data_IF_238829061574
#
_entry.id   IF_238829061574
#
_cell.length_a   1.000
_cell.length_b   1.000
_cell.length_c   1.000
_cell.angle_alpha   90.00
_cell.angle_beta   90.00
_cell.angle_gamma   90.00
#
_symmetry.space_group_name_H-M   'P 1'
#
loop_
_entity.id
_entity.type
_entity.pdbx_description
1 polymer ?
#
# COMPACT_ATOMS: atom_id res chain seq x y z
N UNK A 1 -27.08 -49.88 39.38
CA UNK A 1 -26.75 -48.71 40.05
C UNK A 1 -25.49 -48.64 39.64
N UNK A 2 -25.03 -47.86 39.03
CA UNK A 2 -23.39 -47.53 38.14
C UNK A 2 -23.52 -46.15 38.07
N UNK A 3 -22.56 -45.33 39.40
CA UNK A 3 -22.20 -44.05 38.68
C UNK A 3 -20.88 -44.07 38.45
N UNK A 4 -21.66 -43.09 37.33
CA UNK A 4 -20.56 -42.13 36.00
C UNK A 4 -20.11 -41.02 36.53
N UNK A 5 -18.75 -41.13 37.11
CA UNK A 5 -17.78 -39.78 37.36
C UNK A 5 -17.73 -39.52 35.77
N UNK A 6 -18.16 -38.06 35.92
CA UNK A 6 -17.68 -37.08 34.80
C UNK A 6 -16.71 -36.10 35.41
N UNK A 7 -15.14 -36.64 35.01
CA UNK A 7 -14.07 -35.74 35.30
C UNK A 7 -13.91 -34.27 34.02
N UNK A 8 -14.34 -33.45 35.24
CA UNK A 8 -14.43 -32.05 34.17
C UNK A 8 -13.03 -32.18 33.93
N UNK A 9 -12.43 -31.95 32.71
CA UNK A 9 -11.08 -31.81 32.40
C UNK A 9 -10.84 -30.09 32.29
N UNK A 10 -10.11 -29.64 33.18
CA UNK A 10 -10.23 -28.39 33.13
C UNK A 10 -8.85 -28.18 32.15
N UNK A 11 -9.23 -27.60 31.05
CA UNK A 11 -7.98 -27.15 29.95
C UNK A 11 -7.49 -25.73 30.37
N UNK A 12 -6.21 -26.15 31.28
CA UNK A 12 -5.72 -24.90 30.82
C UNK A 12 -5.25 -23.86 29.59
N UNK A 13 -5.76 -22.94 29.23
CA UNK A 13 -5.35 -22.35 28.46
C UNK A 13 -4.17 -21.94 29.11
N UNK A 14 -2.92 -22.12 28.01
CA UNK A 14 -2.07 -21.25 28.38
C UNK A 14 -2.17 -19.72 28.92
N UNK A 15 -1.35 -19.01 29.04
CA UNK A 15 -1.11 -17.63 29.47
C UNK A 15 -1.13 -17.08 28.32
N UNK A 16 -1.79 -16.04 27.79
CA UNK A 16 -1.48 -15.63 26.51
C UNK A 16 -0.27 -14.39 27.09
N UNK A 17 0.69 -14.88 25.93
CA UNK A 17 2.01 -13.85 26.20
C UNK A 17 1.54 -12.87 26.41
N UNK A 18 2.66 -11.38 27.47
CA UNK A 18 1.55 -10.59 27.65
C UNK A 18 2.29 -9.76 26.61
N UNK A 19 1.43 -8.94 25.45
CA UNK A 19 1.78 -8.53 23.84
C UNK A 19 3.36 -7.53 24.13
N UNK A 20 3.75 -7.51 23.55
CA UNK A 20 5.49 -6.61 23.57
C UNK A 20 5.19 -5.18 23.39
N UNK A 21 5.79 -4.12 24.65
CA UNK A 21 5.30 -3.03 24.70
C UNK A 21 6.70 -2.08 24.72
N UNK A 22 7.23 -0.83 24.54
CA UNK A 22 7.96 -0.43 24.68
C UNK A 22 8.59 -0.09 26.43
N UNK A 23 8.17 -0.53 26.90
CA UNK A 23 8.45 -0.73 28.23
C UNK A 23 9.65 -2.01 28.67
N UNK A 24 9.40 -2.93 27.78
CA UNK A 24 9.73 -4.34 27.85
C UNK A 24 11.52 -4.25 26.79
N UNK A 25 11.58 -3.70 26.42
CA UNK A 25 12.93 -2.93 25.33
C UNK A 25 13.89 -2.72 26.71
N UNK A 26 15.01 -3.77 26.36
CA UNK A 26 15.95 -4.34 27.68
C UNK A 26 16.61 -3.48 27.49
N UNK A 27 17.95 -2.98 28.51
CA UNK A 27 18.83 -1.92 28.75
C UNK A 27 20.07 -2.15 27.29
N UNK A 28 20.50 -0.79 26.73
CA UNK A 28 21.39 -1.22 25.43
C UNK A 28 22.44 -0.97 25.89
N UNK A 29 23.47 -1.58 25.58
CA UNK A 29 24.96 -1.12 26.21
C UNK A 29 25.53 -0.28 25.39
N UNK A 30 25.13 -0.75 23.44
CA UNK A 30 25.60 0.14 23.17
C UNK A 30 24.51 1.43 22.39
N UNK A 31 25.34 2.60 22.69
CA UNK A 31 24.45 3.82 22.72
C UNK A 31 24.72 5.04 21.03
N UNK A 32 25.37 3.78 20.55
CA UNK A 32 25.71 4.51 18.73
C UNK A 32 24.21 4.82 18.18
N UNK A 33 24.50 6.27 17.42
CA UNK A 33 22.95 6.48 17.29
C UNK A 33 22.78 6.02 16.06
N UNK A 34 21.62 5.47 15.64
CA UNK A 34 20.84 4.49 14.23
C UNK A 34 20.94 5.55 13.43
N UNK A 35 20.49 5.77 12.40
CA UNK A 35 19.95 6.31 11.03
C UNK A 35 19.44 5.21 10.23
N UNK A 36 17.87 5.83 9.72
CA UNK A 36 17.05 5.23 8.91
C UNK A 36 17.01 6.13 7.39
N UNK A 37 16.71 5.79 6.23
CA UNK A 37 15.79 6.61 5.51
C UNK A 37 14.49 6.50 5.30
N UNK A 38 13.98 7.45 5.15
CA UNK A 38 12.40 7.62 5.06
C UNK A 38 11.74 8.66 4.05
N UNK A 39 10.57 8.35 3.33
CA UNK A 39 10.26 9.13 2.60
C UNK A 39 9.23 10.05 3.03
N UNK A 40 9.61 11.42 2.39
CA UNK A 40 8.45 12.05 2.76
C UNK A 40 6.65 12.08 2.72
N UNK A 41 6.23 12.34 4.39
CA UNK A 41 4.47 12.16 4.35
C UNK A 41 4.60 12.39 5.47
N UNK A 42 2.68 12.29 5.86
CA UNK A 42 2.51 12.37 7.11
C UNK A 42 3.03 10.94 7.61
N UNK A 43 3.64 9.57 7.50
CA UNK A 43 4.06 8.45 8.32
C UNK A 43 4.88 8.59 8.65
N UNK A 44 6.71 9.28 8.03
CA UNK A 44 7.15 10.28 7.79
C UNK A 44 6.95 11.38 9.29
N UNK A 45 6.60 11.94 8.98
CA UNK A 45 6.19 13.14 9.92
C UNK A 45 5.73 12.99 11.64
N UNK A 46 4.48 11.53 11.58
CA UNK A 46 4.11 10.85 13.03
C UNK A 46 4.92 10.13 13.45
N UNK A 47 6.13 9.35 12.83
CA UNK A 47 7.05 8.42 13.26
C UNK A 47 8.22 9.80 13.83
N UNK A 48 8.76 10.69 13.31
CA UNK A 48 9.66 11.48 14.27
C UNK A 48 9.23 12.29 15.11
N UNK A 49 7.71 12.58 15.06
CA UNK A 49 7.73 13.83 16.07
C UNK A 49 6.49 12.78 17.38
N UNK A 50 6.29 11.48 17.27
CA UNK A 50 5.28 10.62 18.16
C UNK A 50 6.32 9.64 18.42
N UNK A 51 6.78 8.51 18.10
CA UNK A 51 7.44 7.59 18.19
C UNK A 51 8.99 7.59 18.45
N UNK A 52 10.08 8.26 17.45
CA UNK A 52 10.89 8.12 17.63
C UNK A 52 11.47 8.84 19.01
N UNK A 53 11.03 9.74 19.96
CA UNK A 53 11.05 10.40 21.18
C UNK A 53 11.38 9.88 22.00
N UNK A 54 10.09 8.74 22.17
CA UNK A 54 9.53 7.74 22.96
C UNK A 54 10.67 6.65 23.27
N UNK A 55 11.05 6.04 21.86
CA UNK A 55 12.21 5.30 21.68
C UNK A 55 13.74 5.60 22.51
N UNK A 56 14.08 7.63 21.71
CA UNK A 56 15.09 7.27 22.50
C UNK A 56 14.96 7.87 23.95
N UNK A 57 14.36 8.24 24.54
CA UNK A 57 13.69 8.34 25.76
C UNK A 57 14.09 6.70 26.82
N UNK A 58 13.93 5.82 26.65
CA UNK A 58 13.84 4.50 26.75
C UNK A 58 14.75 3.85 26.83
N UNK A 59 15.52 4.25 25.52
CA UNK A 59 17.00 3.40 25.37
C UNK A 59 18.29 4.26 25.24
N UNK A 60 17.98 5.55 25.41
CA UNK A 60 19.28 6.41 25.26
C UNK A 60 19.54 6.25 23.77
N UNK A 61 19.24 5.58 22.67
CA UNK A 61 19.97 5.94 21.11
C UNK A 61 18.89 6.92 20.73
N UNK A 62 19.43 7.89 19.46
CA UNK A 62 19.18 8.44 19.11
C UNK A 62 19.22 7.99 17.84
N UNK A 63 17.68 8.45 17.09
CA UNK A 63 17.38 8.42 15.43
C UNK A 63 17.69 9.22 14.80
N UNK A 64 18.72 9.20 14.05
CA UNK A 64 18.62 10.11 12.54
C UNK A 64 17.86 9.71 11.43
N UNK A 65 16.97 10.57 10.90
CA UNK A 65 15.64 10.34 9.89
C UNK A 65 16.42 11.29 8.54
N UNK A 66 16.53 10.15 7.69
CA UNK A 66 16.90 11.07 6.19
C UNK A 66 15.84 11.25 5.67
N UNK A 67 15.16 12.07 5.62
CA UNK A 67 13.93 12.43 4.79
C UNK A 67 14.16 12.49 2.77
N UNK A 68 13.59 11.80 2.33
CA UNK A 68 13.81 12.00 1.14
C UNK A 68 12.59 11.61 0.08
N UNK A 69 12.15 11.93 -1.35
CA UNK A 69 11.59 11.78 -2.14
C UNK A 69 11.19 10.42 -2.50
N UNK A 70 10.22 9.58 -2.86
CA UNK A 70 10.69 8.22 -2.89
C UNK A 70 11.33 7.79 -4.32
N UNK A 71 11.44 8.58 -5.27
CA UNK A 71 12.05 7.96 -6.69
C UNK A 71 13.64 7.81 -6.33
N UNK A 72 14.06 8.99 -5.44
CA UNK A 72 15.30 8.83 -4.93
C UNK A 72 15.47 7.75 -3.80
N UNK A 73 14.87 7.69 -3.16
CA UNK A 73 14.88 6.16 -2.35
C UNK A 73 15.54 5.40 -2.63
N UNK A 74 14.93 4.49 -3.44
CA UNK A 74 15.68 3.20 -3.64
C UNK A 74 17.25 2.97 -4.19
N UNK A 75 17.44 4.06 -4.77
CA UNK A 75 18.54 4.07 -5.60
C UNK A 75 19.87 4.72 -4.33
N UNK A 76 19.58 5.49 -3.64
CA UNK A 76 20.14 5.85 -2.44
C UNK A 76 20.79 5.13 -1.40
N UNK A 77 19.71 4.18 -0.89
CA UNK A 77 19.71 3.05 -0.22
C UNK A 77 20.83 1.77 -1.01
N UNK A 78 20.59 1.48 -2.11
CA UNK A 78 20.90 0.68 -2.71
C UNK A 78 22.22 0.95 -2.93
N UNK A 79 22.89 2.26 -3.55
CA UNK A 79 24.21 2.13 -3.35
C UNK A 79 24.77 2.14 -2.15
N UNK A 80 24.46 2.81 -1.17
CA UNK A 80 24.99 2.48 0.31
C UNK A 80 25.43 0.63 0.63
N UNK A 81 24.20 0.14 0.29
CA UNK A 81 24.26 -1.22 0.32
C UNK A 81 25.53 -1.98 -0.29
N UNK A 82 25.60 -1.28 -1.43
CA UNK A 82 26.44 -2.05 -2.29
C UNK A 82 28.06 -1.86 -1.55
N UNK A 83 28.14 -0.40 -0.88
CA UNK A 83 29.03 0.28 -0.79
C UNK A 83 29.53 -0.56 0.75
N UNK A 84 28.86 -0.99 1.51
CA UNK A 84 28.93 -2.01 2.91
C UNK A 84 29.51 -1.19 3.73
N UNK A 85 29.40 0.11 3.80
CA UNK A 85 29.87 1.03 4.94
C UNK A 85 29.33 1.62 6.15
N UNK A 86 28.35 0.60 6.27
CA UNK A 86 27.02 0.57 7.49
C UNK A 86 26.33 2.35 7.51
N UNK A 87 26.21 2.71 6.64
CA UNK A 87 25.43 4.13 6.68
C UNK A 87 24.12 3.72 7.03
N UNK A 88 23.06 3.36 6.26
CA UNK A 88 21.79 2.69 7.45
C UNK A 88 22.01 1.83 8.07
N UNK A 89 21.15 1.86 9.28
CA UNK A 89 20.79 0.64 10.18
C UNK A 89 19.37 0.05 9.99
N UNK A 90 18.48 0.83 9.48
CA UNK A 90 17.21 0.90 9.01
C UNK A 90 16.79 1.15 7.70
N UNK A 91 16.38 0.00 7.08
CA UNK A 91 16.35 0.42 5.67
C UNK A 91 14.98 0.89 5.36
N UNK A 92 14.25 1.55 4.57
CA UNK A 92 12.70 1.84 4.06
C UNK A 92 12.89 0.96 3.18
N UNK A 93 11.70 0.01 3.47
CA UNK A 93 11.18 -1.03 1.97
C UNK A 93 10.02 -0.38 1.29
N UNK A 94 10.16 -0.12 -0.05
CA UNK A 94 8.55 -0.33 -0.37
C UNK A 94 8.33 -1.99 -0.80
N UNK A 95 7.18 -2.30 -0.77
CA UNK A 95 7.03 -3.53 -1.08
C UNK A 95 7.33 -4.45 -2.69
N UNK A 96 7.76 -3.15 -3.24
CA UNK A 96 8.09 -4.01 -4.37
C UNK A 96 9.66 -4.23 -4.46
N UNK A 97 10.52 -3.76 -3.76
CA UNK A 97 12.18 -3.86 -3.64
C UNK A 97 12.17 -4.82 -2.22
N UNK A 98 11.25 -5.28 -1.73
CA UNK A 98 11.24 -6.43 -0.88
C UNK A 98 12.38 -7.77 -1.05
N UNK A 99 11.77 -8.47 -2.03
CA UNK A 99 12.20 -9.45 -2.94
C UNK A 99 13.63 -9.47 -3.19
N UNK A 100 14.21 -8.09 -3.91
CA UNK A 100 15.23 -8.20 -4.68
C UNK A 100 16.34 -7.68 -3.52
N UNK A 101 16.15 -6.89 -2.58
CA UNK A 101 17.18 -6.60 -1.21
C UNK A 101 17.53 -7.95 -0.17
N UNK A 102 16.35 -8.74 -0.88
CA UNK A 102 16.48 -9.85 0.30
C UNK A 102 16.94 -10.79 -0.32
N UNK A 103 17.09 -11.03 -1.91
CA UNK A 103 17.82 -11.95 -2.79
C UNK A 103 18.96 -11.26 -2.37
N UNK A 104 20.17 -10.17 -2.30
CA UNK A 104 20.81 -9.63 -2.46
C UNK A 104 21.57 -9.62 -1.00
N UNK A 105 21.10 -10.40 -0.01
CA UNK A 105 21.50 -10.11 0.86
C UNK A 105 21.64 -8.90 1.73
N UNK A 106 21.06 -7.79 1.32
CA UNK A 106 21.11 -6.24 2.29
C UNK A 106 20.40 -6.21 3.43
N UNK A 107 18.98 -6.95 3.60
CA UNK A 107 18.56 -7.16 4.65
C UNK A 107 18.68 -8.32 5.60
N UNK A 108 18.32 -8.03 6.71
CA UNK A 108 18.39 -9.54 7.79
C UNK A 108 17.31 -10.09 8.16
N UNK A 109 17.37 -11.70 8.28
CA UNK A 109 15.88 -11.62 8.29
C UNK A 109 15.68 -11.41 10.02
N UNK A 110 14.43 -11.30 10.27
CA UNK A 110 13.70 -11.09 11.38
C UNK A 110 14.03 -12.28 12.14
N UNK A 111 14.14 -13.18 11.86
CA UNK A 111 13.88 -14.26 13.15
C UNK A 111 15.36 -14.78 13.45
N UNK A 112 16.23 -14.30 13.07
CA UNK A 112 17.95 -14.64 13.05
C UNK A 112 17.70 -13.21 13.97
N UNK A 113 17.52 -11.76 13.86
CA UNK A 113 17.29 -10.97 14.49
C UNK A 113 17.23 -11.59 15.99
N UNK A 114 15.67 -12.11 16.19
CA UNK A 114 15.04 -12.37 17.06
C UNK A 114 15.80 -12.90 18.44
N UNK A 115 16.76 -14.57 16.97
CA UNK A 115 17.69 -15.19 18.04
C UNK A 115 18.70 -14.24 18.69
N UNK A 116 19.36 -13.43 18.06
CA UNK A 116 20.35 -12.62 18.38
C UNK A 116 20.18 -12.03 19.62
N UNK A 117 18.99 -10.88 19.69
CA UNK A 117 18.93 -9.62 20.50
C UNK A 117 17.52 -10.19 21.26
N UNK A 118 16.37 -10.59 21.05
CA UNK A 118 15.11 -11.02 21.69
C UNK A 118 15.59 -12.28 22.64
N UNK A 119 14.87 -12.05 24.48
CA UNK A 119 15.23 -13.36 25.03
C UNK A 119 14.38 -14.29 25.13
N UNK A 120 12.81 -14.59 24.22
CA UNK A 120 12.59 -15.23 23.98
C UNK A 120 12.85 -15.52 22.71
N UNK A 121 13.60 -15.59 22.21
CA UNK A 121 14.02 -15.82 20.70
C UNK A 121 12.88 -16.03 20.11
N UNK A 122 12.81 -16.52 18.74
CA UNK A 122 12.16 -17.20 17.45
C UNK A 122 10.47 -16.80 17.99
N UNK A 123 10.30 -17.25 19.27
CA UNK A 123 8.78 -17.18 19.70
C UNK A 123 7.96 -16.75 20.20
N UNK A 124 9.18 -14.95 20.71
CA UNK A 124 8.34 -13.52 21.03
C UNK A 124 7.84 -12.98 19.29
N UNK A 125 8.63 -13.61 18.58
CA UNK A 125 8.73 -13.16 17.31
C UNK A 125 7.24 -13.64 16.57
N UNK A 126 7.09 -15.23 16.36
CA UNK A 126 5.90 -15.70 15.84
C UNK A 126 4.59 -15.44 16.60
N UNK A 127 4.76 -14.85 18.01
CA UNK A 127 3.35 -14.30 18.66
C UNK A 127 3.11 -13.18 18.34
N UNK A 128 4.42 -12.12 18.15
CA UNK A 128 4.44 -10.66 17.59
C UNK A 128 3.88 -10.67 16.57
N UNK A 129 4.11 -11.07 15.51
CA UNK A 129 3.34 -11.37 13.78
C UNK A 129 2.06 -11.72 13.85
N UNK A 130 1.63 -12.57 14.66
CA UNK A 130 0.36 -13.04 14.41
C UNK A 130 -1.05 -12.37 14.30
N UNK A 131 -0.87 -10.93 15.07
CA UNK A 131 -1.98 -10.07 14.41
C UNK A 131 -1.73 -9.35 13.36
N UNK A 132 -0.72 -9.44 12.32
CA UNK A 132 -0.85 -8.14 11.30
C UNK A 132 -1.36 -9.41 10.39
N UNK A 133 -1.74 -8.62 9.18
CA UNK A 133 -2.27 -9.36 7.86
C UNK A 133 -1.28 -10.12 7.05
N UNK A 134 -1.59 -11.98 7.27
CA UNK A 134 -0.89 -12.71 6.57
C UNK A 134 -0.33 -12.07 5.09
N UNK A 135 -1.20 -11.19 4.28
CA UNK A 135 -0.65 -10.99 3.14
C UNK A 135 0.94 -9.46 3.17
N UNK A 136 0.50 -8.96 4.07
CA UNK A 136 1.39 -7.59 3.82
C UNK A 136 2.96 -8.51 4.51
N UNK A 137 3.10 -9.44 5.34
CA UNK A 137 4.07 -10.09 5.53
C UNK A 137 4.49 -11.21 4.29
N UNK A 138 3.85 -11.68 3.71
CA UNK A 138 4.00 -12.53 2.40
C UNK A 138 4.69 -11.40 1.73
N UNK A 139 4.35 -10.28 0.97
CA UNK A 139 5.19 -9.45 -0.11
C UNK A 139 6.18 -9.17 0.77
N UNK A 140 6.68 -8.83 2.21
CA UNK A 140 7.71 -8.61 2.85
C UNK A 140 8.87 -9.89 2.78
N UNK A 141 8.12 -11.49 2.45
CA UNK A 141 9.13 -12.54 2.89
C UNK A 141 9.66 -12.70 1.63
N UNK A 142 10.88 -13.74 2.10
CA UNK A 142 11.53 -14.20 0.23
C UNK A 142 12.00 -15.60 0.98
N UNK A 143 12.36 -16.20 0.40
CA UNK A 143 12.64 -17.71 0.82
C UNK A 143 11.86 -17.89 1.93
N UNK A 144 10.52 -17.45 2.38
CA UNK A 144 9.75 -18.06 3.79
C UNK A 144 10.30 -17.21 4.61
N UNK A 145 11.35 -16.23 4.53
CA UNK A 145 11.95 -15.70 5.55
C UNK A 145 11.29 -14.29 5.24
N UNK A 146 10.93 -13.58 6.75
CA UNK A 146 10.32 -12.50 6.71
C UNK A 146 11.44 -11.68 7.28
N UNK A 147 11.69 -10.02 6.12
CA UNK A 147 12.91 -9.27 6.16
C UNK A 147 12.63 -7.66 6.79
N UNK A 148 11.19 -7.67 6.51
CA UNK A 148 10.45 -6.32 7.02
C UNK A 148 9.49 -6.93 8.05
N UNK A 149 9.38 -5.51 8.64
CA UNK A 149 7.97 -4.98 9.56
C UNK A 149 7.12 -4.00 9.21
N UNK A 150 6.09 -4.39 8.12
CA UNK A 150 5.24 -3.49 7.99
C UNK A 150 4.79 -2.62 8.55
N UNK A 151 5.05 -1.22 8.34
CA UNK A 151 4.64 0.20 9.23
C UNK A 151 3.14 0.85 9.31
N UNK A 152 3.04 0.97 7.87
CA UNK A 152 2.13 1.58 7.19
C UNK A 152 1.43 1.09 6.00
N UNK A 153 0.08 0.80 5.64
CA UNK A 153 -0.36 0.08 5.39
C UNK A 153 -1.44 0.83 4.33
N UNK A 154 -0.74 1.15 3.02
CA UNK A 154 -1.31 2.14 1.98
C UNK A 154 -2.08 0.99 0.96
N UNK A 155 -2.86 0.13 1.10
CA UNK A 155 -3.75 -0.68 0.16
C UNK A 155 -5.15 0.64 -0.22
N UNK A 156 -5.02 0.64 -1.71
CA UNK A 156 -5.87 1.33 -1.83
C UNK A 156 -7.61 1.29 -1.38
N UNK A 157 -8.59 2.57 -1.49
CA UNK A 157 -9.64 2.63 -1.43
C UNK A 157 -10.45 3.46 -2.45
N UNK A 158 -11.36 3.97 -2.14
CA UNK A 158 -12.71 5.37 -3.07
C UNK A 158 -12.78 5.77 -1.89
N UNK A 159 -12.09 7.16 -2.08
CA UNK A 159 -12.30 8.38 -1.34
C UNK A 159 -13.77 9.23 -2.26
N UNK A 160 -14.50 9.17 -1.50
CA UNK A 160 -15.35 9.87 -2.66
C UNK A 160 -16.92 11.14 -1.76
N UNK A 161 -17.15 12.02 -1.86
CA UNK A 161 -18.39 12.99 -1.12
C UNK A 161 -19.37 12.38 -1.12
N UNK A 162 -19.61 11.46 0.09
CA UNK A 162 -20.78 10.45 0.68
C UNK A 162 -22.09 12.06 0.54
N UNK A 163 -21.54 13.04 1.10
CA UNK A 163 -22.46 14.35 1.07
C UNK A 163 -23.14 14.38 -0.68
N UNK A 164 -22.57 14.04 -1.59
CA UNK A 164 -22.99 14.87 -2.82
C UNK A 164 -23.70 12.83 -2.94
N UNK A 165 -22.97 11.98 -2.54
CA UNK A 165 -24.19 10.75 -3.63
C UNK A 165 -25.32 10.85 -2.94
N UNK A 166 -25.37 11.30 -1.37
CA UNK A 166 -26.64 11.14 -0.56
C UNK A 166 -27.55 12.00 -1.05
N UNK A 167 -27.08 13.25 -1.58
CA UNK A 167 -28.10 14.48 -2.13
C UNK A 167 -29.51 13.62 -3.24
N UNK A 168 -30.62 13.84 -2.32
CA UNK A 168 -31.34 13.54 -3.56
C UNK A 168 -31.58 13.72 -5.03
N UNK A 169 -31.68 15.20 -4.98
CA UNK A 169 -31.81 15.63 -6.85
C UNK A 169 -30.59 15.20 -7.26
N UNK A 170 -29.47 14.50 -7.15
CA UNK A 170 -28.65 14.29 -7.59
C UNK A 170 -28.90 12.78 -7.94
N UNK A 171 -29.47 11.79 -6.76
CA UNK A 171 -29.46 10.60 -7.01
C UNK A 171 -30.36 10.50 -8.06
N UNK A 172 -31.98 11.28 -7.56
CA UNK A 172 -32.84 11.50 -9.06
C UNK A 172 -32.28 11.94 -10.15
N UNK A 173 -31.12 12.30 -10.67
CA UNK A 173 -30.86 12.90 -11.65
C UNK A 173 -29.83 11.98 -12.25
N UNK A 174 -29.15 11.24 -11.63
CA UNK A 174 -28.10 10.05 -12.18
C UNK A 174 -29.37 8.87 -12.79
N UNK A 175 -30.12 8.49 -11.33
CA UNK A 175 -30.91 7.34 -12.04
C UNK A 175 -31.82 7.77 -13.00
N UNK A 176 -32.05 9.01 -13.80
CA UNK A 176 -33.11 9.23 -14.80
C UNK A 176 -32.32 9.30 -15.61
N UNK A 177 -30.69 9.29 -15.76
CA UNK A 177 -29.59 9.72 -17.03
C UNK A 177 -28.88 8.19 -16.96
N UNK A 178 -28.81 7.44 -16.25
CA UNK A 178 -28.10 6.40 -16.21
C UNK A 178 -28.82 4.92 -16.16
N UNK A 179 -29.91 5.13 -15.51
CA UNK A 179 -30.62 4.13 -15.92
C UNK A 179 -30.73 3.07 -14.28
N UNK A 180 -30.06 3.55 -13.27
CA UNK A 180 -29.56 2.88 -12.04
C UNK A 180 -29.34 3.78 -10.83
N UNK A 181 -29.51 3.11 -9.89
CA UNK A 181 -29.06 3.99 -8.45
C UNK A 181 -27.83 4.69 -8.29
N UNK A 182 -27.08 5.86 -8.11
CA UNK A 182 -26.26 6.39 -7.62
C UNK A 182 -25.55 5.87 -6.69
N UNK A 183 -24.68 5.00 -6.14
CA UNK A 183 -23.58 5.01 -5.62
C UNK A 183 -22.40 4.59 -5.63
N UNK A 184 -21.82 4.26 -4.77
CA UNK A 184 -19.97 4.17 -4.87
C UNK A 184 -19.72 3.16 -6.13
N UNK A 185 -18.72 3.39 -7.53
CA UNK A 185 -18.72 2.19 -8.39
C UNK A 185 -18.79 1.43 -8.19
N UNK A 186 -18.91 0.04 -8.49
CA UNK A 186 -18.50 -1.07 -8.02
C UNK A 186 -17.37 -1.96 -9.70
N UNK A 187 -17.99 -1.27 -10.84
CA UNK A 187 -16.77 -1.56 -11.42
C UNK A 187 -16.14 -0.42 -12.57
N UNK A 188 -15.50 0.02 -13.36
CA UNK A 188 -14.28 0.88 -13.92
C UNK A 188 -15.89 1.65 -15.28
N UNK A 189 -16.64 1.01 -15.58
CA UNK A 189 -17.99 1.24 -16.50
C UNK A 189 -18.52 2.40 -15.74
N UNK A 190 -18.77 1.90 -14.46
CA UNK A 190 -19.87 2.87 -13.51
C UNK A 190 -19.37 4.13 -13.10
N UNK A 191 -17.89 3.75 -12.73
CA UNK A 191 -16.63 4.83 -12.73
C UNK A 191 -17.15 6.32 -13.68
N UNK A 192 -16.49 5.82 -14.57
CA UNK A 192 -16.85 6.20 -16.18
C UNK A 192 -18.00 7.59 -16.36
N UNK A 193 -19.64 6.49 -16.01
CA UNK A 193 -20.51 7.01 -15.71
C UNK A 193 -20.65 8.08 -14.44
N UNK A 194 -20.07 7.47 -13.56
CA UNK A 194 -20.24 8.52 -12.59
C UNK A 194 -18.94 10.28 -12.58
N UNK A 195 -17.79 9.42 -13.31
CA UNK A 195 -17.13 10.86 -13.77
C UNK A 195 -17.50 11.92 -14.83
N UNK A 196 -18.51 11.44 -15.32
CA UNK A 196 -19.25 12.25 -16.41
C UNK A 196 -20.22 13.12 -15.60
N UNK A 197 -20.80 12.22 -15.01
CA UNK A 197 -21.88 13.06 -14.09
C UNK A 197 -21.58 14.39 -13.15
N UNK A 198 -20.34 13.89 -12.73
CA UNK A 198 -20.04 14.80 -11.29
C UNK A 198 -19.32 16.02 -11.97
N UNK A 199 -18.78 15.95 -13.35
CA UNK A 199 -18.34 16.97 -14.18
C UNK A 199 -19.30 17.85 -14.28
N UNK A 200 -19.16 19.51 -14.03
CA UNK A 200 -19.71 20.79 -14.13
C UNK A 200 -18.82 21.28 -14.30
N UNK A 201 -19.17 22.73 -15.26
CA UNK A 201 -18.89 24.19 -15.05
C UNK A 201 -19.09 25.04 -14.02
N UNK A 202 -18.12 25.90 -13.60
CA UNK A 202 -18.46 27.25 -12.84
C UNK A 202 -19.77 27.28 -13.42
N UNK A 203 -21.18 27.84 -12.79
CA UNK A 203 -22.14 28.34 -12.97
C UNK A 203 -23.19 27.61 -13.35
N UNK A 204 -22.81 25.83 -13.38
CA UNK A 204 -23.82 24.58 -13.12
C UNK A 204 -24.09 24.57 -11.51
N UNK A 205 -25.18 23.66 -11.17
CA UNK A 205 -25.83 23.31 -10.19
C UNK A 205 -24.79 22.20 -9.89
N UNK A 206 -24.45 21.88 -8.73
CA UNK A 206 -24.48 20.71 -8.17
C UNK A 206 -25.25 20.62 -6.69
N UNK A 207 -25.81 19.57 -6.14
CA UNK A 207 -26.51 19.41 -5.36
C UNK A 207 -27.32 20.57 -4.49
N UNK A 208 -27.84 21.42 -5.80
CA UNK A 208 -28.77 22.79 -5.77
C UNK A 208 -28.24 24.12 -5.96
N UNK A 209 -26.94 23.84 -5.38
CA UNK A 209 -25.95 25.04 -5.14
C UNK A 209 -25.38 25.75 -6.69
N UNK A 210 -25.13 26.60 -6.83
CA UNK A 210 -24.25 27.26 -8.21
C UNK A 210 -22.72 27.08 -7.91
N UNK A 211 -21.88 26.29 -8.84
CA UNK A 211 -20.64 26.43 -8.35
C UNK A 211 -19.86 27.50 -9.20
N UNK A 212 -19.10 28.05 -8.12
CA UNK A 212 -18.01 28.85 -8.15
C UNK A 212 -16.57 28.92 -9.16
N UNK A 213 -16.39 27.61 -9.64
CA UNK A 213 -15.81 27.30 -10.37
C UNK A 213 -15.68 25.68 -10.65
N UNK A 214 -15.08 25.27 -12.03
CA UNK A 214 -15.12 23.99 -12.29
C UNK A 214 -14.99 23.05 -11.24
N UNK A 215 -15.85 21.83 -11.47
CA UNK A 215 -16.24 20.60 -10.75
C UNK A 215 -15.78 19.59 -11.46
N UNK A 216 -15.00 18.81 -11.26
CA UNK A 216 -14.79 17.74 -11.59
C UNK A 216 -15.32 16.32 -10.92
N UNK A 217 -15.33 15.32 -12.36
CA UNK A 217 -15.80 13.97 -11.54
C UNK A 217 -14.90 13.29 -10.74
N UNK A 218 -13.38 13.36 -11.29
CA UNK A 218 -11.88 13.04 -10.34
C UNK A 218 -11.55 12.98 -9.85
N UNK A 219 -10.47 13.08 -9.19
CA UNK A 219 -8.93 13.13 -8.91
C UNK A 219 -7.96 11.51 -9.37
N UNK A 220 -7.22 11.77 -9.83
CA UNK A 220 -6.46 10.38 -10.91
C UNK A 220 -4.86 10.97 -10.38
N UNK A 221 -4.13 9.81 -10.06
CA UNK A 221 -3.12 10.28 -9.87
C UNK A 221 -2.11 9.93 -11.33
N UNK A 222 -2.50 10.76 -12.15
CA UNK A 222 -2.29 10.74 -13.62
C UNK A 222 -0.93 11.83 -14.30
N UNK A 223 0.13 12.00 -13.08
CA UNK A 223 1.14 12.61 -13.45
C UNK A 223 2.02 11.79 -14.12
N UNK A 224 3.26 12.75 -14.19
CA UNK A 224 4.68 11.15 -14.65
C UNK A 224 5.27 10.69 -13.46
N UNK A 225 4.57 10.16 -12.39
CA UNK A 225 4.76 9.54 -11.24
C UNK A 225 4.74 8.42 -10.96
N UNK A 226 5.19 7.29 -10.13
CA UNK A 226 5.11 5.92 -10.15
C UNK A 226 3.73 5.62 -9.14
N UNK A 227 3.08 6.44 -9.24
CA UNK A 227 1.76 5.89 -8.64
C UNK A 227 0.69 5.85 -9.95
N UNK A 228 0.71 6.19 -11.05
CA UNK A 228 0.11 6.14 -12.46
C UNK A 228 -0.35 4.19 -12.73
N UNK A 229 1.12 3.66 -12.46
CA UNK A 229 0.94 2.30 -12.61
C UNK A 229 0.35 1.59 -11.73
N UNK A 230 -0.27 2.03 -10.14
CA UNK A 230 -1.33 1.52 -9.26
C UNK A 230 -2.30 1.65 -9.54
N UNK A 231 -3.21 2.90 -10.28
CA UNK A 231 -4.06 2.83 -10.31
C UNK A 231 -4.93 1.40 -11.75
N UNK A 232 -3.20 1.94 -13.01
CA UNK A 232 -3.59 0.84 -13.75
C UNK A 232 -3.50 -0.47 -13.84
N UNK A 233 -2.86 -0.55 -12.61
CA UNK A 233 -2.65 -2.47 -12.08
C UNK A 233 -4.09 -2.44 -11.28
N UNK A 234 -4.85 -1.80 -10.53
CA UNK A 234 -6.09 -2.16 -10.08
C UNK A 234 -6.87 -2.22 -11.50
N UNK A 235 -6.75 -1.50 -12.48
CA UNK A 235 -7.82 -1.71 -13.25
C UNK A 235 -7.21 -3.23 -14.49
N UNK A 236 -6.46 -3.25 -13.96
CA UNK A 236 -6.01 -4.89 -15.21
C UNK A 236 -6.15 -6.14 -14.19
N UNK A 237 -5.78 -5.77 -12.95
CA UNK A 237 -6.19 -6.99 -11.98
C UNK A 237 -8.10 -7.26 -11.82
N UNK A 238 -8.87 -5.97 -12.04
CA UNK A 238 -10.19 -5.97 -12.54
C UNK A 238 -10.61 -6.85 -13.31
N UNK A 239 -10.22 -6.40 -14.45
CA UNK A 239 -10.36 -7.70 -16.22
C UNK A 239 -9.73 -8.55 -15.55
N UNK A 240 -9.22 -9.38 -15.19
CA UNK A 240 -8.75 -10.73 -14.64
C UNK A 240 -6.80 -11.09 -15.44
N UNK A 241 -6.42 -9.89 -15.79
CA UNK A 241 -5.00 -9.41 -16.02
C UNK A 241 -3.86 -9.30 -14.99
N UNK A 242 -2.85 -9.39 -15.39
CA UNK A 242 -1.57 -9.04 -14.61
C UNK A 242 -0.58 -8.39 -15.84
N UNK A 243 0.55 -7.40 -15.63
CA UNK A 243 1.69 -7.48 -16.15
C UNK A 243 2.33 -8.67 -16.35
N UNK A 244 2.13 -9.98 -15.03
CA UNK A 244 3.49 -10.66 -15.57
C UNK A 244 2.72 -12.34 -14.50
N UNK A 245 3.05 -13.02 -14.88
CA UNK A 245 2.40 -14.02 -14.24
C UNK A 245 3.11 -15.40 -13.94
N UNK A 246 3.23 -15.71 -12.20
CA UNK A 246 4.76 -16.35 -11.39
C UNK A 246 4.06 -18.02 -11.83
N UNK A 247 5.32 -18.34 -12.37
CA UNK A 247 4.94 -20.01 -12.61
C UNK A 247 5.74 -20.70 -11.91
N UNK A 248 4.75 -21.95 -11.18
CA UNK A 248 5.23 -22.66 -10.35
C UNK A 248 5.62 -23.99 -10.37
N UNK A 249 6.98 -24.28 -10.02
CA UNK A 249 6.60 -26.18 -9.92
C UNK A 249 5.82 -27.10 -8.95
N UNK A 250 5.59 -28.18 -9.41
CA UNK A 250 4.66 -29.09 -8.13
C UNK A 250 5.14 -28.92 -6.34
N UNK A 251 6.37 -28.56 -6.03
CA UNK A 251 6.88 -28.38 -5.25
C UNK A 251 6.35 -26.72 -4.69
N UNK A 252 5.53 -25.92 -5.11
CA UNK A 252 5.39 -24.50 -5.31
C UNK A 252 6.57 -23.55 -5.36
N UNK A 253 7.77 -24.19 -5.59
CA UNK A 253 8.92 -23.06 -6.02
C UNK A 253 8.87 -22.55 -6.98
N UNK A 254 8.81 -20.86 -7.14
CA UNK A 254 8.82 -20.27 -8.47
C UNK A 254 9.53 -20.43 -9.43
N UNK A 255 9.56 -21.05 -10.69
CA UNK A 255 10.49 -21.24 -11.91
C UNK A 255 10.95 -20.49 -12.53
N UNK A 256 10.02 -19.41 -13.00
CA UNK A 256 9.99 -18.30 -14.04
C UNK A 256 8.48 -17.49 -14.13
N UNK A 257 8.69 -16.67 -14.71
CA UNK A 257 7.36 -15.70 -14.76
C UNK A 257 7.13 -15.67 -16.74
N UNK A 258 5.71 -15.98 -16.74
CA UNK A 258 5.22 -15.42 -18.18
C UNK A 258 4.65 -14.05 -18.34
N UNK A 259 5.35 -13.51 -19.62
CA UNK A 259 4.99 -12.42 -19.35
C UNK A 259 4.25 -11.95 -20.95
N UNK A 260 2.89 -11.65 -21.16
CA UNK A 260 2.73 -11.68 -22.63
C UNK A 260 2.89 -10.75 -23.57
N UNK A 261 3.30 -11.33 -24.45
CA UNK A 261 3.60 -10.36 -25.19
C UNK A 261 2.85 -8.79 -25.72
N UNK A 262 1.55 -9.71 -26.07
CA UNK A 262 0.48 -8.49 -25.94
C UNK A 262 -0.40 -8.70 -24.99
N UNK A 263 -0.72 -7.78 -23.75
CA UNK A 263 -1.07 -7.89 -22.94
C UNK A 263 -2.23 -7.45 -23.15
N UNK A 264 -3.72 -7.68 -23.29
CA UNK A 264 -4.87 -7.45 -23.70
C UNK A 264 -5.76 -6.71 -22.50
N UNK A 265 -5.63 -7.18 -21.44
CA UNK A 265 -5.89 -6.56 -20.16
C UNK A 265 -5.23 -5.08 -20.15
N UNK A 266 -4.30 -4.96 -20.36
CA UNK A 266 -3.41 -3.86 -19.86
C UNK A 266 -3.74 -2.44 -20.59
N UNK A 267 -3.81 -3.29 -22.45
CA UNK A 267 -4.63 -2.44 -23.08
C UNK A 267 -5.95 -1.84 -23.25
N UNK A 268 -7.09 -2.80 -22.32
CA UNK A 268 -8.20 -2.31 -22.25
C UNK A 268 -8.11 -1.37 -20.92
N UNK A 269 -7.22 -1.40 -20.09
CA UNK A 269 -7.10 -0.60 -18.87
C UNK A 269 -6.58 0.62 -19.47
N UNK A 270 -5.87 0.78 -20.37
CA UNK A 270 -5.75 1.93 -21.06
C UNK A 270 -6.38 2.78 -21.63
N UNK A 271 -7.05 2.05 -22.39
CA UNK A 271 -8.32 2.80 -23.20
C UNK A 271 -9.58 3.42 -22.15
N UNK A 272 -9.80 2.21 -21.18
CA UNK A 272 -10.43 2.88 -19.95
C UNK A 272 -10.00 4.14 -18.99
N UNK A 273 -8.54 4.03 -18.66
CA UNK A 273 -7.83 5.04 -17.84
C UNK A 273 -7.98 6.29 -19.10
N UNK A 274 -7.71 6.66 -19.86
CA UNK A 274 -7.59 7.40 -20.82
C UNK A 274 -9.19 7.80 -21.26
N UNK A 275 -10.28 7.22 -20.76
CA UNK A 275 -11.69 7.66 -21.54
C UNK A 275 -12.05 8.61 -19.99
N UNK A 276 -11.13 8.34 -19.10
CA UNK A 276 -11.15 8.88 -17.31
C UNK A 276 -10.82 9.92 -17.28
N UNK A 277 -9.58 10.11 -18.20
CA UNK A 277 -8.74 11.99 -18.33
C UNK A 277 -9.73 13.26 -18.45
N UNK A 278 -10.49 13.31 -19.22
CA UNK A 278 -11.56 14.51 -19.98
C UNK A 278 -12.38 14.98 -18.66
N UNK A 279 -12.49 14.04 -17.36
CA UNK A 279 -13.27 14.23 -16.21
C UNK A 279 -12.54 14.20 -15.17
N UNK A 280 -11.24 13.97 -15.10
CA UNK A 280 -10.41 14.48 -14.04
C UNK A 280 -10.04 15.83 -13.80
N UNK A 281 -9.67 16.04 -12.39
CA UNK A 281 -8.77 17.04 -12.10
C UNK A 281 -7.90 17.72 -12.82
N UNK A 282 -7.53 18.83 -13.44
CA UNK A 282 -6.38 18.79 -14.36
C UNK A 282 -5.00 19.07 -13.23
N UNK A 283 -3.92 17.67 -14.35
CA UNK A 283 -2.91 17.13 -13.51
C UNK A 283 -1.72 17.92 -14.30
N UNK A 284 -0.66 18.12 -13.63
CA UNK A 284 0.74 17.89 -14.70
C UNK A 284 2.03 17.13 -14.37
N UNK A 285 2.75 17.28 -14.59
CA UNK A 285 3.70 15.77 -14.36
C UNK A 285 3.96 15.62 -12.96
N UNK A 286 3.83 15.92 -12.06
CA UNK A 286 4.08 16.10 -10.58
C UNK A 286 2.64 15.55 -9.85
N UNK A 287 1.68 15.55 -10.97
CA UNK A 287 0.39 15.25 -10.20
C UNK A 287 0.19 13.95 -9.63
N UNK A 288 0.17 13.65 -8.23
CA UNK A 288 0.20 12.14 -7.80
C UNK A 288 -0.59 12.09 -6.35
N UNK A 289 -0.24 11.49 -5.67
CA UNK A 289 -1.13 11.16 -4.33
C UNK A 289 -1.64 12.15 -3.58
N UNK A 290 -0.69 13.43 -2.87
CA UNK A 290 -0.62 14.45 -2.38
C UNK A 290 -1.82 15.39 -3.29
N UNK A 291 -1.18 15.71 -4.14
CA UNK A 291 -2.32 16.35 -5.18
C UNK A 291 -3.51 16.21 -5.31
N UNK A 292 -3.81 14.92 -4.97
CA UNK A 292 -5.44 13.93 -5.93
C UNK A 292 -5.94 14.27 -4.47
N UNK A 293 -5.41 13.53 -3.39
CA UNK A 293 -5.34 14.36 -1.90
C UNK A 293 -6.44 15.66 -1.67
N UNK A 294 -5.37 16.51 -1.94
CA UNK A 294 -5.65 18.35 -2.17
C UNK A 294 -6.58 18.73 -2.29
N UNK A 295 -6.91 17.80 -3.66
CA UNK A 295 -8.35 17.94 -4.52
C UNK A 295 -9.50 17.79 -4.07
N UNK A 296 -9.70 16.52 -3.76
CA UNK A 296 -10.61 16.09 -2.30
C UNK A 296 -10.74 16.93 -1.19
N UNK A 297 -9.65 17.68 -0.40
CA UNK A 297 -9.78 18.30 0.62
C UNK A 297 -10.09 19.43 0.41
N UNK A 298 -9.89 19.50 -0.70
CA UNK A 298 -10.35 21.43 -1.32
C UNK A 298 -11.53 21.47 -1.75
N UNK A 299 -13.07 20.18 -2.08
CA UNK A 299 -13.96 20.25 -2.32
C UNK A 299 -13.90 20.47 -4.15
N UNK A 300 -12.75 20.20 -5.04
CA UNK A 300 -13.00 20.21 -6.12
C UNK A 300 -13.21 19.00 -7.13
N UNK A 301 -13.19 17.92 -6.42
CA UNK A 301 -13.48 16.41 -6.80
C UNK A 301 -14.57 15.83 -6.39
N UNK A 302 -15.17 14.59 -7.17
CA UNK A 302 -16.63 14.20 -6.29
C UNK A 302 -15.45 12.75 -6.20
N UNK A 303 -14.64 12.30 -6.89
CA UNK A 303 -14.23 11.02 -6.21
C UNK A 303 -13.14 10.89 -6.79
N UNK A 304 -12.56 10.21 -5.59
CA UNK A 304 -10.39 9.84 -6.08
C UNK A 304 -10.58 8.40 -5.93
N UNK A 305 -11.05 7.90 -6.88
CA UNK A 305 -11.19 6.26 -7.11
C UNK A 305 -10.47 5.19 -6.64
N UNK A 306 -9.17 5.22 -6.89
CA UNK A 306 -7.68 4.65 -6.39
C UNK A 306 -7.21 5.36 -5.18
N UNK A 307 -7.47 5.66 -3.99
CA UNK A 307 -6.81 6.83 -2.94
C UNK A 307 -6.01 5.50 -2.43
N UNK A 308 -5.04 5.81 -2.15
CA UNK A 308 -4.31 5.17 -0.57
C UNK A 308 -4.98 5.93 0.18
N UNK A 309 -5.40 4.32 1.25
CA UNK A 309 -6.30 4.79 2.33
C UNK A 309 -5.10 5.00 3.54
N UNK A 310 -4.33 4.94 3.46
CA UNK A 310 -3.29 5.84 4.58
C UNK A 310 -3.42 7.19 4.30
N UNK A 311 -4.22 7.77 3.31
CA UNK A 311 -4.57 9.53 3.14
C UNK A 311 -5.84 9.86 3.46
N UNK A 312 -6.71 9.01 4.33
CA UNK A 312 -8.10 9.09 4.02
C UNK A 312 -8.26 10.50 5.38
N UNK A 313 -7.28 10.63 6.61
CA UNK A 313 -7.31 11.89 6.60
C UNK A 313 -6.62 13.05 6.20
N UNK A 314 -6.10 13.49 4.98
CA UNK A 314 -5.96 14.40 4.45
C UNK A 314 -7.11 14.47 3.40
N UNK A 315 -7.99 13.75 2.90
CA UNK A 315 -9.35 13.70 1.99
C UNK A 315 -10.08 14.36 3.10
N UNK A 316 -9.98 14.00 4.22
CA UNK A 316 -10.86 13.99 5.45
C UNK A 316 -11.02 15.38 5.62
N UNK A 317 -9.90 16.51 5.57
CA UNK A 317 -10.38 18.15 5.43
C UNK A 317 -11.10 18.27 4.98
N UNK A 318 -11.68 17.72 3.78
CA UNK A 318 -12.95 18.15 3.00
C UNK A 318 -14.15 18.33 3.56
N UNK A 319 -14.41 18.03 5.19
CA UNK A 319 -15.37 18.29 6.00
C UNK A 319 -15.45 19.55 6.64
N UNK A 320 -13.92 20.20 7.05
CA UNK A 320 -13.71 21.22 7.57
C UNK A 320 -13.72 22.51 6.53
N UNK A 321 -13.24 21.96 5.58
CA UNK A 321 -12.89 23.57 4.30
C UNK A 321 -14.59 23.59 3.71
N UNK A 322 -14.92 22.21 3.38
CA UNK A 322 -16.39 22.69 2.52
C UNK A 322 -17.89 22.74 3.45
N UNK A 323 -18.84 23.35 3.59
CA UNK A 323 -19.71 23.68 5.02
C UNK A 323 -20.49 22.38 4.28
N UNK A 324 -21.21 21.06 5.17
CA UNK A 324 -22.20 20.18 5.30
C UNK A 324 -21.10 19.00 3.98
N UNK A 325 -20.19 19.11 3.44
CA UNK A 325 -19.22 18.02 2.52
C UNK A 325 -18.98 16.82 3.98
N UNK A 326 -19.39 15.63 3.32
CA UNK A 326 -18.53 14.59 4.00
C UNK A 326 -18.01 13.73 3.53
N UNK A 327 -16.85 12.99 4.21
CA UNK A 327 -16.20 11.96 3.00
C UNK A 327 -16.87 10.37 3.65
N UNK A 328 -16.92 9.77 2.45
CA UNK A 328 -16.81 8.32 2.16
C UNK A 328 -16.04 7.48 2.03
N UNK A 329 -15.42 6.22 2.42
CA UNK A 329 -14.35 5.44 1.19
C UNK A 329 -15.37 4.19 1.75
N UNK A 330 -14.74 3.85 0.20
CA UNK A 330 -15.48 2.08 -0.06
C UNK A 330 -14.31 1.76 -0.52
N UNK A 331 -14.62 0.37 -1.08
CA UNK A 331 -13.88 -0.81 -2.43
C UNK A 331 -13.57 0.32 -3.52
N UNK A 332 -12.17 -0.08 -4.30
CA UNK A 332 -11.83 0.86 -5.50
C UNK A 332 -12.82 0.15 -6.57
N UNK A 333 -13.52 0.96 -7.57
CA UNK A 333 -13.77 0.06 -8.56
C UNK A 333 -13.24 -1.30 -8.84
N UNK A 334 -14.10 -2.54 -9.09
CA UNK A 334 -13.31 -4.12 -9.32
C UNK A 334 -12.94 -4.38 -8.08
N UNK A 335 -12.67 -3.93 -7.10
CA UNK A 335 -12.57 -4.63 -5.82
C UNK A 335 -11.15 -5.29 -5.45
N UNK A 336 -10.28 -4.69 -6.55
CA UNK A 336 -8.86 -4.93 -6.90
C UNK A 336 -7.88 -4.31 -6.48
N UNK A 337 -7.66 -3.62 -5.42
CA UNK A 337 -6.73 -2.21 -5.53
C UNK A 337 -5.56 -2.82 -5.15
N UNK A 338 -4.65 -2.13 -5.50
CA UNK A 338 -2.96 -1.75 -4.90
C UNK A 338 -3.02 -2.34 -4.18
N UNK A 339 -2.16 -3.08 -3.39
CA UNK A 339 -1.91 -3.24 -2.07
C UNK A 339 -0.45 -2.86 -1.87
N UNK A 340 0.49 -2.09 -1.14
CA UNK A 340 1.38 -1.88 -0.74
C UNK A 340 1.91 -1.84 1.00
N UNK A 341 3.05 -2.00 0.87
CA UNK A 341 3.16 -1.71 2.64
C UNK A 341 4.52 -1.05 2.40
N UNK A 342 4.24 0.06 3.33
CA UNK A 342 5.72 0.76 3.92
C UNK A 342 6.40 0.14 5.23
N UNK A 343 7.28 -0.29 4.85
CA UNK A 343 8.18 -0.99 5.69
C UNK A 343 9.59 -0.82 6.58
N UNK A 344 9.99 -1.29 7.34
CA UNK A 344 11.23 -0.86 7.85
C UNK A 344 12.39 -2.98 7.69
N UNK A 345 13.07 -2.72 7.54
CA UNK A 345 14.02 -3.61 7.69
C UNK A 345 15.37 -3.42 7.96
N UNK A 346 15.89 -4.02 8.70
CA UNK A 346 17.46 -3.99 9.47
C UNK A 346 18.38 -4.44 8.46
N UNK A 347 19.35 -3.09 8.04
CA UNK A 347 20.70 -3.56 7.41
C UNK A 347 21.55 -4.53 7.37
N UNK A 348 22.21 -5.53 6.57
CA UNK A 348 23.07 -6.40 7.17
C UNK A 348 24.36 -5.86 7.58
N UNK A 349 24.67 -4.49 6.93
CA UNK A 349 25.88 -4.05 7.52
C UNK A 349 25.57 -2.89 8.66
N UNK A 350 24.69 -2.72 9.45
CA UNK A 350 24.00 -1.88 10.21
C UNK A 350 24.92 -1.83 11.46
N UNK A 351 25.51 -0.95 11.86
CA UNK A 351 26.50 -0.32 12.76
C UNK A 351 25.70 -0.92 14.30
N UNK A 352 24.64 -0.65 14.35
CA UNK A 352 24.08 -1.12 15.49
C UNK A 352 22.86 -1.80 15.82
N UNK A 353 22.52 -3.00 15.29
CA UNK A 353 21.72 -3.91 14.67
C UNK A 353 21.01 -4.24 15.59
N UNK A 354 21.03 -4.37 17.03
CA UNK A 354 20.41 -4.69 18.03
C UNK A 354 19.35 -3.18 18.45
N UNK A 355 19.96 -1.97 18.51
CA UNK A 355 19.02 -0.79 18.46
C UNK A 355 17.98 -0.57 17.37
N UNK A 356 18.53 -1.58 16.35
CA UNK A 356 17.57 -1.33 15.03
C UNK A 356 16.79 -2.15 15.22
N UNK A 357 16.61 -3.38 15.42
CA UNK A 357 15.75 -4.66 16.18
C UNK A 357 14.70 -3.79 16.67
N UNK A 358 15.58 -3.34 18.11
CA UNK A 358 14.00 -2.87 18.87
C UNK A 358 13.42 -2.15 18.62
N UNK A 359 13.50 -0.93 17.35
CA UNK A 359 13.05 0.13 17.01
C UNK A 359 12.04 -0.03 16.16
N UNK A 360 12.61 -1.09 15.17
CA UNK A 360 11.93 -2.08 14.25
C UNK A 360 10.44 -2.57 14.88
N UNK A 361 10.37 -3.74 16.12
CA UNK A 361 9.77 -4.10 16.88
C UNK A 361 9.06 -3.23 17.96
N UNK A 362 9.58 -1.95 17.99
CA UNK A 362 8.64 -0.87 18.77
C UNK A 362 7.16 -0.18 17.68
N UNK A 363 8.14 -0.09 16.60
CA UNK A 363 7.38 0.64 15.95
C UNK A 363 5.83 -0.34 15.38
N UNK A 364 5.95 -2.01 15.54
CA UNK A 364 4.62 -2.45 15.07
C UNK A 364 4.03 -2.94 16.08
N UNK A 365 4.17 -2.50 17.73
CA UNK A 365 3.29 -2.92 18.62
C UNK A 365 2.05 -2.28 18.14
N UNK A 366 1.11 -3.32 19.13
CA UNK A 366 -0.73 -3.02 19.21
C UNK A 366 -0.55 -1.44 19.56
N UNK A 367 0.25 -0.78 21.06
CA UNK A 367 0.14 0.71 21.36
C UNK A 367 0.66 1.92 20.21
N UNK A 368 1.63 1.16 19.64
CA UNK A 368 2.59 2.17 18.41
C UNK A 368 1.25 2.37 17.34
N UNK A 369 1.00 1.33 16.27
CA UNK A 369 0.15 1.18 15.41
C UNK A 369 -1.20 1.59 15.75
N UNK A 370 -1.99 1.55 17.04
CA UNK A 370 -3.08 2.20 17.36
C UNK A 370 -3.30 3.63 17.67
N UNK A 371 -1.77 4.12 18.36
CA UNK A 371 -1.65 5.26 18.68
C UNK A 371 -1.51 6.03 17.03
N UNK A 372 -0.54 5.79 15.95
CA UNK A 372 -0.41 5.69 14.80
C UNK A 372 -1.65 6.04 13.96
N UNK A 373 -3.09 5.11 14.12
CA UNK A 373 -4.09 4.95 13.78
C UNK A 373 -5.28 6.02 14.17
N UNK A 374 -5.28 6.21 15.43
CA UNK A 374 -5.45 8.03 15.99
C UNK A 374 -4.95 9.09 15.77
N UNK A 375 -3.92 9.23 14.88
CA UNK A 375 -3.04 10.16 14.94
C UNK A 375 -2.99 10.21 13.20
N UNK A 376 -4.17 9.16 12.16
CA UNK A 376 -4.79 9.59 11.18
C UNK A 376 -4.21 8.27 10.06
N UNK A 377 -2.94 7.32 10.16
CA UNK A 377 -2.49 6.89 9.89
C UNK A 377 -3.37 5.71 9.61
N UNK A 378 -2.93 4.79 8.51
CA UNK A 378 -3.60 3.50 8.28
C UNK A 378 -2.67 1.74 8.91
N UNK A 379 -2.51 1.71 9.65
CA UNK A 379 -2.06 0.45 10.39
C UNK A 379 -2.01 -0.82 9.73
N UNK A 380 -1.05 -1.65 10.38
CA UNK A 380 -1.04 -2.47 9.35
C UNK A 380 -0.88 -4.12 10.15
N UNK A 381 -2.00 -3.56 11.31
CA UNK A 381 -2.63 -5.06 12.38
C UNK A 381 -3.93 -5.12 12.48
N UNK A 382 -4.45 -6.13 12.26
CA UNK A 382 -5.57 -6.78 12.20
C UNK A 382 -6.47 -6.35 13.10
N UNK A 383 -5.72 -6.50 14.86
CA UNK A 383 -6.28 -6.28 15.76
C UNK A 383 -7.24 -4.72 16.17
N UNK A 384 -5.56 -4.17 15.71
CA UNK A 384 -5.97 -2.26 15.86
C UNK A 384 -7.18 -2.01 14.75
N UNK A 385 -6.98 -2.35 13.35
CA UNK A 385 -7.89 -2.15 12.40
C UNK A 385 -9.50 -2.23 12.77
N UNK A 386 -9.60 -3.36 13.41
CA UNK A 386 -10.93 -4.28 13.92
C UNK A 386 -11.28 -3.44 15.18
N UNK A 387 -10.53 -2.81 16.22
CA UNK A 387 -10.72 -2.22 17.36
C UNK A 387 -12.13 -1.26 17.74
N UNK A 388 -12.72 -1.81 18.56
CA UNK A 388 -14.12 -1.03 18.75
C UNK A 388 -14.43 0.04 18.50
N UNK A 389 -13.36 0.69 18.47
CA UNK A 389 -13.38 2.76 18.80
C UNK A 389 -13.28 2.97 17.04
N UNK A 390 -12.86 2.03 16.25
CA UNK A 390 -12.65 2.64 14.81
C UNK A 390 -14.16 1.89 13.92
N UNK A 391 -14.29 0.68 14.43
CA UNK A 391 -15.34 0.00 14.01
C UNK A 391 -16.92 1.12 13.64
N UNK A 392 -16.85 1.58 15.46
CA UNK A 392 -18.26 2.40 15.44
C UNK A 392 -17.63 3.84 15.40
N UNK A 393 -16.37 4.45 14.86
CA UNK A 393 -16.00 5.77 15.14
C UNK A 393 -17.56 6.37 14.87
N UNK A 394 -17.65 7.58 15.05
CA UNK A 394 -18.60 8.59 14.95
C UNK A 394 -18.24 9.40 13.48
N UNK A 395 -17.18 9.23 13.01
CA UNK A 395 -16.27 9.28 11.81
C UNK A 395 -16.09 8.34 10.83
N UNK A 396 -17.39 8.57 9.99
CA UNK A 396 -18.07 7.33 8.72
C UNK A 396 -16.86 7.18 7.86
N UNK A 397 -15.84 8.40 7.66
CA UNK A 397 -14.87 7.71 6.44
C UNK A 397 -13.41 7.33 7.68
N UNK A 398 -13.22 6.80 8.61
CA UNK A 398 -12.30 6.00 9.60
C UNK A 398 -13.07 4.76 9.40
N UNK A 399 -13.81 4.58 9.83
CA UNK A 399 -14.38 3.27 9.99
C UNK A 399 -14.53 2.92 8.40
N UNK A 400 -14.90 3.90 7.26
CA UNK A 400 -14.87 2.89 5.94
C UNK A 400 -13.55 2.80 5.53
N UNK A 401 -12.15 3.82 5.41
CA UNK A 401 -11.25 3.28 5.05
C UNK A 401 -10.43 2.13 5.88
N UNK A 402 -10.64 1.76 6.99
CA UNK A 402 -10.33 0.40 7.92
C UNK A 402 -11.07 -0.17 7.91
N UNK A 403 -12.60 -0.65 7.39
CA UNK A 403 -12.76 -1.77 6.53
C UNK A 403 -12.79 -1.36 5.13
N UNK A 404 -12.34 -0.76 4.19
CA UNK A 404 -12.03 -0.90 2.57
C UNK A 404 -10.17 -1.88 3.07
N UNK A 405 -9.67 -1.41 3.91
CA UNK A 405 -8.29 -1.85 4.45
C UNK A 405 -8.37 -3.11 4.60
N UNK A 406 -8.85 -3.66 5.61
CA UNK A 406 -9.72 -5.14 6.01
C UNK A 406 -9.95 -6.08 4.99
N UNK A 407 -10.77 -5.44 4.58
CA UNK A 407 -11.54 -6.41 3.36
C UNK A 407 -10.34 -6.89 2.41
N UNK A 408 -9.81 -5.51 1.54
CA UNK A 408 -8.50 -5.96 0.52
C UNK A 408 -7.84 -6.96 1.10
N UNK A 409 -6.99 -6.55 2.85
CA UNK A 409 -5.87 -7.28 3.04
C UNK A 409 -6.61 -9.06 2.82
N UNK A 410 -7.55 -9.52 3.72
CA UNK A 410 -8.12 -10.46 3.81
C UNK A 410 -8.27 -11.57 2.52
N UNK A 411 -9.16 -10.25 1.53
CA UNK A 411 -9.50 -11.33 0.60
C UNK A 411 -8.76 -11.24 -0.69
N UNK A 412 -8.44 -10.06 -1.19
CA UNK A 412 -7.72 -9.86 -2.38
C UNK A 412 -6.31 -9.81 -2.27
N UNK A 413 -5.94 -9.24 -1.27
CA UNK A 413 -3.82 -8.66 -1.50
C UNK A 413 -2.85 -10.30 -1.39
N UNK A 414 -3.20 -11.31 -0.64
CA UNK A 414 -3.60 -12.98 -1.19
C UNK A 414 -3.08 -13.18 -2.20
N UNK A 415 -3.99 -12.42 -3.30
CA UNK A 415 -4.28 -12.78 -4.69
C UNK A 415 -2.95 -11.93 -5.25
N UNK A 416 -2.79 -11.14 -4.70
CA UNK A 416 -1.79 -10.11 -5.59
C UNK A 416 -0.48 -10.81 -5.70
N UNK A 417 0.03 -11.58 -5.20
CA UNK A 417 0.75 -12.35 -5.02
C UNK A 417 0.97 -13.53 -6.03
N UNK A 418 0.11 -13.89 -6.70
CA UNK A 418 -0.27 -14.45 -7.67
C UNK A 418 -0.21 -14.37 -8.96
N UNK A 419 -0.28 -12.84 -8.46
CA UNK A 419 -0.47 -12.28 -10.35
C UNK A 419 0.66 -11.44 -10.27
N UNK A 420 2.34 -11.97 -9.35
CA UNK A 420 3.29 -11.28 -9.57
C UNK A 420 3.87 -10.31 -9.42
N UNK A 421 3.05 -9.00 -8.93
CA UNK A 421 3.23 -7.87 -8.97
C UNK A 421 4.45 -7.57 -7.77
N UNK A 422 4.58 -8.44 -6.91
CA UNK A 422 5.14 -8.88 -5.48
C UNK A 422 6.30 -9.41 -6.13
N UNK A 423 6.79 -10.51 -6.63
CA UNK A 423 7.06 -11.64 -6.60
C UNK A 423 8.58 -11.97 -7.28
N UNK A 424 8.85 -11.20 -8.31
CA UNK A 424 10.13 -10.79 -9.24
C UNK A 424 10.77 -10.18 -8.24
N UNK A 425 12.01 -10.86 -8.32
CA UNK A 425 13.35 -9.93 -7.81
C UNK A 425 14.03 -8.53 -8.67
N UNK A 426 13.50 -8.49 -9.66
CA UNK A 426 13.70 -7.55 -10.54
C UNK A 426 12.57 -6.16 -10.28
N UNK A 427 11.55 -6.33 -9.70
CA UNK A 427 10.77 -5.34 -9.13
C UNK A 427 10.87 -3.79 -9.09
N UNK A 428 12.27 -3.87 -8.56
CA UNK A 428 12.76 -2.24 -8.43
C UNK A 428 12.95 -2.05 -9.60
N UNK A 429 13.48 -2.31 -10.35
CA UNK A 429 13.63 -1.75 -12.08
C UNK A 429 12.34 -2.25 -12.94
N UNK A 430 11.58 -2.75 -12.54
CA UNK A 430 10.09 -3.12 -13.51
C UNK A 430 9.18 -2.15 -13.34
N UNK A 431 9.06 -1.43 -11.74
CA UNK A 431 8.54 -0.39 -11.73
C UNK A 431 8.49 1.08 -12.00
N UNK A 432 9.05 1.53 -12.25
CA UNK A 432 9.83 2.98 -13.11
C UNK A 432 9.14 2.82 -14.67
N UNK A 433 9.34 0.82 -15.47
CA UNK A 433 9.29 1.10 -16.55
C UNK A 433 7.47 0.66 -16.70
N UNK A 434 7.02 0.27 -15.65
CA UNK A 434 5.23 0.04 -15.65
C UNK A 434 4.97 1.77 -15.58
N UNK A 435 5.44 2.23 -14.88
CA UNK A 435 4.84 3.57 -14.14
C UNK A 435 4.78 4.85 -16.02
N UNK A 436 6.48 4.95 -16.33
CA UNK A 436 6.38 5.00 -17.70
C UNK A 436 5.34 4.83 -18.83
N UNK A 437 5.47 3.65 -19.33
CA UNK A 437 4.52 2.97 -19.64
C UNK A 437 2.47 3.19 -19.82
N UNK A 438 2.37 3.33 -18.23
CA UNK A 438 1.27 3.75 -18.08
C UNK A 438 1.16 5.08 -18.27
N UNK A 439 1.91 5.97 -17.79
CA UNK A 439 2.00 7.46 -18.34
C UNK A 439 1.42 7.70 -19.80
N UNK A 440 2.63 7.23 -20.48
CA UNK A 440 2.58 7.04 -21.86
C UNK A 440 1.15 6.83 -22.52
N UNK A 441 0.84 5.67 -22.31
CA UNK A 441 -0.65 4.82 -22.36
C UNK A 441 -1.70 5.79 -21.76
N UNK A 442 -1.54 6.92 -20.93
CA UNK A 442 -2.82 8.19 -20.68
C UNK A 442 -3.08 9.06 -21.72
N UNK A 443 -1.58 9.02 -22.32
CA UNK A 443 -1.53 10.59 -23.36
C UNK A 443 -2.53 10.08 -24.72
N UNK A 444 -3.41 11.29 -25.06
CA UNK A 444 -4.23 11.10 -26.08
C UNK A 444 -4.16 10.36 -27.32
N UNK A 445 -2.90 10.51 -27.98
CA UNK A 445 -2.58 10.38 -29.38
C UNK A 445 -1.74 8.86 -29.02
N UNK A 446 -1.04 8.51 -28.32
CA UNK A 446 -0.57 7.27 -27.77
C UNK A 446 -0.87 5.95 -28.25
N UNK A 447 -0.28 5.31 -28.83
CA UNK A 447 -0.28 3.82 -29.18
C UNK A 447 -0.34 2.97 -28.03
N UNK A 448 -1.56 2.58 -27.51
CA UNK A 448 -1.81 1.81 -26.48
C UNK A 448 -0.97 0.17 -26.14
N UNK A 449 -1.29 0.04 -27.77
CA UNK A 449 -1.00 -1.42 -28.08
C UNK A 449 0.03 -1.53 -28.16
N UNK A 450 1.31 -0.64 -29.10
CA UNK A 450 3.11 -0.47 -29.07
C UNK A 450 3.80 -0.34 -27.80
N UNK A 451 2.90 0.45 -26.64
CA UNK A 451 3.52 1.23 -25.68
C UNK A 451 3.30 -0.28 -24.62
N UNK A 452 2.55 -1.21 -24.61
CA UNK A 452 2.70 -2.09 -23.74
C UNK A 452 3.31 -3.87 -24.47
N UNK A 453 3.68 -3.56 -25.42
CA UNK A 453 4.23 -4.71 -26.12
C UNK A 453 6.07 -4.42 -25.77
N UNK A 454 6.12 -2.95 -26.34
CA UNK A 454 7.61 -2.45 -25.76
C UNK A 454 7.87 -2.92 -23.77
N UNK A 455 6.75 -2.62 -23.42
CA UNK A 455 6.71 -2.75 -21.95
C UNK A 455 7.35 -4.12 -21.47
N UNK A 456 6.53 -5.08 -22.13
CA UNK A 456 6.31 -6.79 -22.05
C UNK A 456 7.69 -6.77 -22.45
N UNK A 457 8.16 -6.19 -23.25
CA UNK A 457 9.62 -7.14 -23.66
C UNK A 457 10.40 -6.76 -23.24
N UNK A 458 10.66 -5.51 -22.31
CA UNK A 458 11.19 -4.50 -21.04
C UNK A 458 11.25 -5.41 -19.79
N UNK A 459 10.13 -5.74 -19.72
CA UNK A 459 10.03 -6.56 -18.15
C UNK A 459 10.91 -7.92 -18.66
N UNK A 460 10.78 -8.81 -19.81
CA UNK A 460 11.11 -9.87 -19.96
C UNK A 460 12.91 -9.80 -20.08
N UNK A 461 13.45 -8.85 -20.20
CA UNK A 461 14.68 -8.65 -20.27
C UNK A 461 15.96 -8.23 -19.30
N UNK A 462 14.42 -7.44 -18.19
CA UNK A 462 14.79 -7.33 -16.56
C UNK A 462 15.35 -8.46 -15.94
N UNK A 463 14.27 -8.98 -16.21
CA UNK A 463 14.06 -10.68 -15.63
C UNK A 463 15.18 -11.36 -16.23
N UNK A 464 15.49 -11.65 -17.09
CA UNK A 464 16.36 -12.03 -17.53
C UNK A 464 17.85 -11.95 -16.96
N UNK A 465 18.11 -11.00 -16.89
CA UNK A 465 19.32 -10.15 -16.10
C UNK A 465 19.46 -10.38 -14.71
N UNK A 466 17.99 -10.60 -13.90
CA UNK A 466 17.84 -11.45 -12.81
C UNK A 466 17.70 -12.94 -12.03
N UNK A 467 17.93 -13.58 -13.82
CA UNK A 467 18.02 -15.18 -13.91
C UNK A 467 16.30 -15.29 -13.80
N UNK A 468 15.22 -14.83 -13.42
CA UNK A 468 13.93 -15.50 -13.28
C UNK A 468 13.45 -15.68 -15.08
N UNK A 469 14.06 -15.72 -16.01
CA UNK A 469 13.56 -16.27 -17.12
C UNK A 469 14.03 -17.89 -17.71
N UNK A 470 13.69 -18.93 -17.79
CA UNK A 470 14.54 -20.31 -18.36
C UNK A 470 15.03 -19.90 -19.13
N UNK A 471 16.40 -20.68 -18.77
CA UNK A 471 17.31 -21.03 -19.80
C UNK A 471 16.67 -21.33 -21.08
N UNK A 472 17.12 -20.73 -22.38
CA UNK A 472 16.61 -21.38 -23.64
C UNK A 472 17.04 -22.64 -23.38
N UNK A 473 16.29 -23.66 -23.45
CA UNK A 473 17.16 -24.86 -23.90
C UNK A 473 17.81 -24.66 -25.03
N UNK A 474 19.31 -24.68 -25.70
CA UNK A 474 19.92 -24.28 -26.66
C UNK A 474 19.90 -26.21 -27.10
N UNK A 475 19.25 -26.91 -26.98
CA UNK A 475 19.13 -28.11 -28.00
C UNK A 475 17.86 -28.16 -29.19
N UNK A 476 16.99 -27.34 -29.27
CA UNK A 476 16.27 -27.23 -30.60
C UNK A 476 16.46 -26.14 -31.23
N UNK A 477 17.84 -25.99 -31.91
CA UNK A 477 18.73 -25.62 -33.41
C UNK A 477 19.08 -26.32 -34.16
#
# INVERSE_FOLDING_TARGET
MSLLLFGLGLTLTPPALAEFSLAQIPPLSNKTPITLVAEKGFWTDYLTQEMLPKFTEKTGVKVNVISTELESMFELQTQALLMGEGKYDLLTMEAGWAKEWAANGYTVPLLELAKLYDPDGEKAMESYLEPYYPSLLNILSYNRELHAIPYNNYVMGSHYRADLFENKTEQAHFQQRFGYPLKPATNVEELADQAVFFTRKAGELLAEKPLTHDFYGLALMSGNKPHINDEFSSIIWSLGGAWMWPIYNQQKKLTHFEVPTVNQEAIKAGIAYRKLMPYAYPADDKFAFNEAADAMATGQVAIWPFAYNNLWHASFKVEANIPGARLGVSQVPGGTPYNGAYAFAVSYDSKNPQAAYWLLKYMGTFEAQYAYALGGGNPCRMDVVTAPEFKNASKKAIAGAFEASHVANLFWSTKVLELGHFTSTAMGQIYPELSRACYAASQHEANITDIFIELSTKIKQLQNTHGEVPAIDKKNK
#
